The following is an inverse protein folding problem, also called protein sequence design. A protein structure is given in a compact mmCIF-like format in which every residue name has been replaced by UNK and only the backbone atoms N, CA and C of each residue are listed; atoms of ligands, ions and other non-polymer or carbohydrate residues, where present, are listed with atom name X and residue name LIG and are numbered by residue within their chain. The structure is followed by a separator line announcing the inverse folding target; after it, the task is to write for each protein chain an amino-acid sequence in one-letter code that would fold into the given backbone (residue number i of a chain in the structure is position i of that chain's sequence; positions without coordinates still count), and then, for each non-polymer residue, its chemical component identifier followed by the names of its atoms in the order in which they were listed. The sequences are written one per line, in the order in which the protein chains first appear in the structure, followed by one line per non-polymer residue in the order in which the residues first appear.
data_IF_016100675863
#
_entry.id   IF_016100675863
#
_cell.length_a   1.000
_cell.length_b   1.000
_cell.length_c   1.000
_cell.angle_alpha   90.00
_cell.angle_beta   90.00
_cell.angle_gamma   90.00
#
_symmetry.space_group_name_H-M   'P 1'
#
loop_
_entity.id
_entity.type
_entity.pdbx_description
1 polymer ?
#
# COMPACT_ATOMS: atom_id res chain seq x y z
N UNK A 1 -6.06 -22.71 32.46
CA UNK A 1 -5.76 -24.43 31.54
C UNK A 1 -6.05 -24.11 29.83
N UNK A 2 -5.07 -23.54 29.37
CA UNK A 2 -5.07 -23.34 27.59
C UNK A 2 -5.01 -23.87 26.65
N UNK A 3 -6.21 -24.03 26.33
CA UNK A 3 -6.38 -24.63 25.14
C UNK A 3 -5.85 -24.26 23.78
N UNK A 4 -4.75 -24.81 23.53
CA UNK A 4 -4.25 -24.39 21.76
C UNK A 4 -5.33 -24.73 20.55
N UNK A 5 -5.17 -23.55 19.81
CA UNK A 5 -6.29 -24.01 18.35
C UNK A 5 -5.55 -25.14 17.44
N UNK A 6 -6.28 -26.29 17.16
CA UNK A 6 -6.08 -27.04 16.63
C UNK A 6 -6.28 -26.77 15.48
N UNK A 7 -6.10 -26.68 14.02
CA UNK A 7 -6.61 -26.72 12.42
C UNK A 7 -7.57 -27.04 12.68
N UNK A 8 -8.78 -26.38 11.87
CA UNK A 8 -10.31 -26.62 11.36
C UNK A 8 -10.01 -27.34 10.25
N UNK A 9 -10.60 -28.23 10.17
CA UNK A 9 -10.63 -28.71 8.34
C UNK A 9 -11.92 -27.88 7.34
N UNK A 10 -11.24 -28.27 6.27
CA UNK A 10 -12.78 -27.41 5.66
C UNK A 10 -13.70 -27.92 5.90
N UNK A 11 -14.83 -27.18 5.74
CA UNK A 11 -16.10 -27.00 5.95
C UNK A 11 -16.64 -27.15 4.51
N UNK A 12 -18.21 -27.92 5.18
CA UNK A 12 -19.40 -28.74 3.76
C UNK A 12 -19.38 -27.52 2.75
N UNK A 13 -19.34 -28.44 1.46
CA UNK A 13 -19.77 -27.44 0.23
C UNK A 13 -21.14 -27.57 -0.13
N UNK A 14 -21.89 -26.37 0.48
CA UNK A 14 -23.34 -26.48 -0.06
C UNK A 14 -23.35 -25.96 -1.35
N UNK A 15 -23.89 -26.56 -2.18
CA UNK A 15 -24.28 -26.11 -3.54
C UNK A 15 -25.61 -25.51 -3.68
N UNK A 16 -25.43 -24.04 -3.84
CA UNK A 16 -26.46 -23.22 -4.61
C UNK A 16 -26.93 -22.69 -5.67
N UNK A 17 -27.38 -22.95 -6.61
CA UNK A 17 -27.50 -22.29 -7.83
C UNK A 17 -27.79 -20.76 -7.70
N UNK A 18 -26.78 -19.93 -7.49
CA UNK A 18 -27.20 -18.78 -7.48
C UNK A 18 -26.85 -18.15 -8.49
N UNK A 19 -27.68 -17.52 -9.30
CA UNK A 19 -27.92 -16.80 -10.95
C UNK A 19 -26.93 -15.60 -10.60
N UNK A 20 -25.83 -15.82 -11.09
CA UNK A 20 -24.65 -14.67 -11.17
C UNK A 20 -25.27 -13.42 -11.99
N UNK A 21 -26.23 -12.26 -11.24
CA UNK A 21 -26.47 -10.59 -12.01
C UNK A 21 -25.19 -10.05 -12.25
N UNK A 22 -24.63 -10.35 -13.48
CA UNK A 22 -23.49 -9.53 -13.73
C UNK A 22 -24.30 -8.16 -13.99
N UNK A 23 -24.03 -6.79 -13.55
CA UNK A 23 -24.06 -5.55 -14.41
C UNK A 23 -23.03 -5.28 -15.40
N UNK A 24 -24.29 -4.94 -16.30
CA UNK A 24 -23.76 -4.15 -17.58
C UNK A 24 -23.14 -2.99 -17.75
N UNK A 25 -21.89 -3.06 -17.14
CA UNK A 25 -21.45 -1.68 -17.53
C UNK A 25 -20.88 -1.43 -18.94
N UNK A 26 -21.74 -0.39 -19.69
CA UNK A 26 -21.99 0.00 -21.04
C UNK A 26 -21.18 1.73 -20.92
N UNK A 27 -19.86 1.84 -21.49
CA UNK A 27 -19.65 3.28 -21.75
C UNK A 27 -18.81 2.68 -22.67
N UNK A 28 -19.26 3.63 -24.10
CA UNK A 28 -18.98 3.79 -25.17
C UNK A 28 -17.54 5.25 -24.80
N UNK A 29 -16.78 4.58 -25.24
CA UNK A 29 -15.78 5.72 -26.00
C UNK A 29 -15.28 6.09 -26.87
N UNK A 30 -16.26 6.69 -28.07
CA UNK A 30 -15.50 6.96 -28.92
C UNK A 30 -15.27 8.36 -29.15
N UNK A 31 -13.48 9.21 -28.97
CA UNK A 31 -13.22 10.41 -29.12
C UNK A 31 -12.63 10.68 -28.59
N UNK A 32 -11.45 10.59 -30.06
CA UNK A 32 -9.68 11.46 -29.90
C UNK A 32 -9.82 12.68 -29.66
N UNK A 33 -9.42 13.27 -28.94
CA UNK A 33 -8.56 14.33 -28.76
C UNK A 33 -7.15 14.35 -28.32
N UNK A 34 -6.50 14.52 -29.08
CA UNK A 34 -5.05 15.50 -28.83
C UNK A 34 -5.20 15.99 -28.07
N UNK A 35 -4.22 15.79 -27.08
CA UNK A 35 -3.89 17.21 -26.12
C UNK A 35 -2.74 17.85 -26.34
N UNK A 36 -2.60 18.48 -27.57
CA UNK A 36 -1.39 19.35 -27.43
C UNK A 36 -1.54 20.23 -27.22
N UNK A 37 -0.72 20.38 -25.98
CA UNK A 37 -0.25 21.58 -25.08
C UNK A 37 0.12 20.87 -24.08
N UNK A 38 1.53 20.17 -24.09
CA UNK A 38 2.41 19.77 -22.83
C UNK A 38 3.19 21.15 -22.34
N UNK A 39 2.50 21.79 -20.80
CA UNK A 39 3.61 22.03 -20.67
C UNK A 39 4.68 21.66 -20.29
N UNK A 40 6.25 22.55 -20.26
CA UNK A 40 7.50 22.04 -20.41
C UNK A 40 7.15 21.12 -19.31
N UNK A 41 7.36 19.90 -19.67
CA UNK A 41 7.22 18.35 -18.96
C UNK A 41 9.24 18.64 -18.34
N UNK A 42 9.33 18.69 -17.00
CA UNK A 42 10.40 18.68 -16.46
C UNK A 42 11.52 18.08 -17.07
N UNK A 43 12.40 18.84 -17.76
CA UNK A 43 13.46 18.87 -18.29
C UNK A 43 14.68 18.61 -17.64
N UNK A 44 15.14 17.33 -17.00
CA UNK A 44 16.07 16.57 -15.98
C UNK A 44 17.19 17.71 -16.67
N UNK A 45 17.44 18.69 -15.97
CA UNK A 45 18.86 19.63 -16.41
C UNK A 45 19.87 19.35 -14.96
N UNK A 46 20.18 18.16 -14.96
CA UNK A 46 21.10 16.98 -14.28
C UNK A 46 21.38 15.89 -15.13
N UNK A 47 22.95 16.04 -15.17
CA UNK A 47 23.41 14.78 -16.15
C UNK A 47 23.68 13.62 -15.26
N UNK A 48 23.05 13.18 -14.11
CA UNK A 48 23.32 12.38 -13.20
C UNK A 48 21.94 11.43 -13.21
N UNK A 49 21.68 10.31 -13.59
CA UNK A 49 20.59 9.51 -13.07
C UNK A 49 20.39 9.04 -12.15
N UNK A 50 19.29 9.79 -11.16
CA UNK A 50 18.42 9.09 -10.23
C UNK A 50 18.96 7.58 -9.45
N UNK A 51 19.80 6.96 -8.87
CA UNK A 51 19.94 5.41 -8.29
C UNK A 51 18.38 5.69 -7.04
N UNK A 52 17.10 5.10 -7.29
CA UNK A 52 16.43 4.82 -6.05
C UNK A 52 16.78 3.21 -5.10
N UNK A 53 16.81 3.77 -3.87
CA UNK A 53 17.09 3.31 -2.70
C UNK A 53 15.96 2.19 -2.00
N UNK A 54 16.69 1.33 -1.06
CA UNK A 54 15.57 0.71 -0.41
C UNK A 54 15.37 1.19 0.90
N UNK A 55 14.18 1.42 1.40
CA UNK A 55 13.14 2.14 2.65
C UNK A 55 13.36 0.17 3.85
N UNK A 56 13.95 1.17 5.24
CA UNK A 56 13.59 -0.29 6.05
C UNK A 56 14.60 0.46 7.20
N UNK A 57 13.61 -0.07 8.36
CA UNK A 57 14.19 0.83 9.71
C UNK A 57 13.91 2.26 9.69
N UNK A 58 13.34 2.95 8.90
CA UNK A 58 13.08 4.31 8.68
C UNK A 58 14.80 5.08 8.19
N UNK A 59 15.50 4.38 7.66
CA UNK A 59 16.59 4.62 6.85
C UNK A 59 16.61 4.14 5.26
N UNK A 60 17.51 5.05 4.44
CA UNK A 60 17.62 4.44 3.38
C UNK A 60 19.15 3.91 2.91
N UNK A 61 18.58 2.66 1.99
CA UNK A 61 19.90 1.78 1.55
C UNK A 61 20.31 1.36 0.15
N UNK A 62 21.41 1.11 0.02
CA UNK A 62 21.44 0.63 -1.61
C UNK A 62 21.26 -1.01 -1.24
N UNK A 63 20.98 -1.55 -2.66
CA UNK A 63 21.10 -2.94 -2.46
C UNK A 63 22.37 -3.31 -2.88
N UNK A 64 22.83 -4.98 -2.54
CA UNK A 64 23.93 -5.07 -2.19
C UNK A 64 24.34 -5.97 -3.40
N UNK A 65 23.06 -6.65 -4.13
CA UNK A 65 23.50 -7.85 -4.70
C UNK A 65 22.50 -8.67 -5.96
N UNK A 66 21.35 -7.49 -6.32
CA UNK A 66 20.64 -8.20 -7.24
C UNK A 66 20.61 -7.04 -9.43
N UNK A 67 21.64 -6.21 -9.10
CA UNK A 67 21.57 -5.61 -10.04
C UNK A 67 20.55 -4.25 -10.33
N UNK A 68 20.47 -3.54 -10.72
CA UNK A 68 19.47 -2.57 -11.40
C UNK A 68 18.57 -2.77 -12.70
N UNK A 69 17.49 -2.20 -12.81
CA UNK A 69 16.62 -1.95 -13.22
C UNK A 69 16.41 -0.51 -13.95
N UNK A 70 16.47 -0.51 -15.24
CA UNK A 70 16.14 1.09 -15.75
C UNK A 70 14.82 1.46 -15.24
N UNK A 71 14.69 2.79 -15.30
CA UNK A 71 12.78 3.26 -15.05
C UNK A 71 13.09 4.44 -16.56
N UNK A 72 12.25 4.22 -17.25
CA UNK A 72 11.53 4.48 -19.06
C UNK A 72 10.47 5.18 -18.64
N UNK A 73 11.02 6.58 -19.12
CA UNK A 73 9.52 7.51 -19.02
C UNK A 73 8.90 7.17 -20.13
N UNK A 74 7.75 6.83 -19.71
CA UNK A 74 6.85 6.41 -21.56
C UNK A 74 6.68 7.98 -22.30
N UNK A 75 6.83 8.60 -21.80
CA UNK A 75 6.22 9.94 -22.38
C UNK A 75 7.32 10.43 -23.33
N UNK A 76 8.45 10.02 -22.96
CA UNK A 76 9.82 10.66 -23.39
C UNK A 76 11.08 9.30 -23.94
N UNK A 77 10.51 8.21 -23.85
CA UNK A 77 11.17 7.25 -23.79
C UNK A 77 12.83 7.32 -23.52
N UNK A 78 13.25 8.44 -22.34
CA UNK A 78 14.57 8.55 -21.70
C UNK A 78 14.70 7.54 -20.32
N UNK A 79 15.62 7.08 -20.45
CA UNK A 79 16.12 6.78 -18.70
C UNK A 79 15.78 7.74 -17.97
N UNK A 80 14.42 8.05 -16.72
CA UNK A 80 14.44 8.47 -15.56
C UNK A 80 15.19 8.51 -14.61
N UNK A 81 15.75 7.14 -14.23
CA UNK A 81 15.88 6.64 -13.01
C UNK A 81 16.47 5.29 -13.23
N UNK A 82 17.20 4.48 -12.34
CA UNK A 82 17.42 3.38 -11.95
C UNK A 82 16.94 2.64 -10.44
N UNK A 83 16.22 1.78 -10.76
CA UNK A 83 15.82 0.52 -9.15
C UNK A 83 16.53 -0.52 -9.06
N UNK A 84 17.11 -0.59 -8.06
CA UNK A 84 17.37 -1.87 -7.74
C UNK A 84 16.47 -3.07 -7.58
N UNK A 85 17.28 -4.22 -8.07
CA UNK A 85 16.73 -5.47 -8.15
C UNK A 85 17.33 -6.06 -6.89
N UNK A 86 16.10 -6.04 -5.98
CA UNK A 86 16.93 -6.53 -4.36
C UNK A 86 16.95 -8.14 -4.06
N UNK A 87 17.77 -8.48 -3.68
CA UNK A 87 18.02 -10.27 -3.55
C UNK A 87 17.77 -10.42 -2.22
N UNK A 88 17.54 -11.73 -2.10
CA UNK A 88 17.07 -12.42 -0.81
C UNK A 88 17.75 -12.07 0.67
N UNK A 89 18.91 -11.75 0.42
CA UNK A 89 20.13 -11.03 1.38
C UNK A 89 19.84 -9.64 1.61
N UNK A 90 19.40 -8.74 0.89
CA UNK A 90 18.88 -7.60 0.55
C UNK A 90 17.61 -7.27 1.59
N UNK A 91 16.71 -8.60 1.59
CA UNK A 91 15.25 -8.50 2.10
C UNK A 91 15.43 -9.08 3.65
N UNK A 92 16.13 -10.00 3.91
CA UNK A 92 16.45 -10.41 5.28
C UNK A 92 17.01 -9.69 6.44
N UNK A 93 17.56 -8.73 6.13
CA UNK A 93 17.44 -7.36 7.37
C UNK A 93 16.41 -6.61 7.05
N UNK A 94 15.60 -6.40 6.27
CA UNK A 94 14.08 -5.72 6.37
C UNK A 94 13.04 -6.38 7.19
N UNK A 95 13.26 -7.48 6.80
CA UNK A 95 11.86 -8.38 7.50
C UNK A 95 12.71 -8.69 9.46
N UNK A 96 14.27 -8.80 9.44
CA UNK A 96 14.57 -8.92 10.96
C UNK A 96 14.18 -7.58 11.59
N UNK A 97 14.34 -6.18 10.61
CA UNK A 97 14.32 -4.92 11.27
C UNK A 97 12.13 -5.29 11.95
N UNK A 98 11.55 -5.66 10.66
CA UNK A 98 10.20 -5.72 10.87
C UNK A 98 9.52 -6.58 12.00
N UNK A 99 10.31 -7.81 12.23
CA UNK A 99 10.05 -8.15 13.15
C UNK A 99 10.18 -8.16 14.56
N UNK A 100 11.35 -7.16 14.71
CA UNK A 100 11.62 -6.31 16.18
C UNK A 100 10.87 -5.00 16.14
N UNK A 101 10.38 -4.61 15.51
CA UNK A 101 9.43 -3.94 15.46
C UNK A 101 8.33 -3.93 15.76
N UNK A 102 7.52 -5.03 15.18
CA UNK A 102 6.47 -5.70 15.16
C UNK A 102 6.26 -5.91 16.68
N UNK A 103 7.29 -6.58 17.52
CA UNK A 103 6.92 -6.72 19.04
C UNK A 103 6.44 -5.64 19.69
N UNK A 104 6.69 -4.41 19.44
CA UNK A 104 6.33 -3.43 19.81
C UNK A 104 5.34 -2.73 19.45
N UNK A 105 4.91 -2.76 18.05
CA UNK A 105 4.18 -2.24 17.37
C UNK A 105 3.00 -2.96 17.69
N UNK A 106 3.10 -4.34 18.17
CA UNK A 106 1.49 -4.92 18.59
C UNK A 106 1.29 -4.53 19.76
N UNK A 107 2.08 -4.41 20.69
CA UNK A 107 1.31 -3.71 22.15
C UNK A 107 1.09 -2.31 22.25
N UNK A 108 1.10 -1.20 20.83
CA UNK A 108 1.00 -0.32 20.80
C UNK A 108 -0.70 0.32 20.58
N UNK A 109 -1.05 0.89 21.35
CA UNK A 109 -2.73 0.77 21.33
C UNK A 109 -3.08 1.61 19.88
N UNK A 110 -4.47 1.40 19.54
CA UNK A 110 -4.43 1.71 18.12
C UNK A 110 -4.41 3.12 17.72
N UNK A 111 -5.03 3.67 19.15
CA UNK A 111 -5.47 5.27 19.23
C UNK A 111 -3.65 6.02 18.68
N UNK A 112 -2.41 5.10 19.39
CA UNK A 112 -1.45 6.00 19.14
C UNK A 112 -1.00 5.34 17.95
N UNK A 113 -0.98 4.43 17.20
CA UNK A 113 -0.75 3.56 16.18
C UNK A 113 -1.37 4.57 14.91
N UNK A 114 -2.47 5.38 15.12
CA UNK A 114 -2.97 6.43 14.07
C UNK A 114 -2.13 7.60 13.99
N UNK A 115 -1.57 7.93 15.04
CA UNK A 115 -0.46 9.61 15.02
C UNK A 115 0.68 9.02 13.64
N UNK A 116 1.08 8.68 13.48
CA UNK A 116 2.02 8.56 11.97
C UNK A 116 0.97 8.01 10.76
N UNK A 117 -0.18 7.77 10.47
CA UNK A 117 -0.67 7.41 9.63
C UNK A 117 -1.47 9.03 9.53
N UNK A 118 -1.89 10.02 10.36
CA UNK A 118 -2.44 11.37 10.01
C UNK A 118 -1.20 11.94 9.92
N UNK A 119 0.19 11.72 10.40
CA UNK A 119 1.16 12.71 9.72
C UNK A 119 1.39 12.17 8.21
N UNK A 120 1.27 10.61 7.65
CA UNK A 120 1.96 10.64 6.34
C UNK A 120 0.57 11.07 5.46
N UNK A 121 -0.48 10.77 5.97
CA UNK A 121 -1.84 11.43 5.19
C UNK A 121 -1.44 12.92 4.79
N UNK A 122 -1.51 13.98 6.05
CA UNK A 122 -0.57 15.38 6.01
C UNK A 122 0.64 15.56 4.83
N UNK A 123 1.18 14.81 4.98
CA UNK A 123 2.07 14.80 4.35
C UNK A 123 2.34 14.81 2.45
N UNK A 124 1.09 13.44 2.43
CA UNK A 124 1.07 12.94 1.47
C UNK A 124 0.23 13.91 0.43
N UNK A 125 -0.72 14.31 1.31
CA UNK A 125 -2.05 15.78 0.36
C UNK A 125 -1.00 17.16 0.12
N UNK A 126 0.01 17.19 1.39
CA UNK A 126 1.60 18.12 0.79
C UNK A 126 1.60 17.97 -0.32
N UNK A 127 2.54 17.29 -0.49
CA UNK A 127 3.10 16.72 -2.02
C UNK A 127 2.59 16.33 -3.08
N UNK A 128 0.90 16.55 -3.35
CA UNK A 128 0.33 15.44 -4.08
C UNK A 128 0.37 15.41 -5.09
N UNK A 129 0.36 17.12 -5.85
CA UNK A 129 1.25 17.55 -6.86
C UNK A 129 2.44 16.98 -7.17
N UNK A 130 3.30 16.98 -6.67
CA UNK A 130 4.73 16.03 -6.79
C UNK A 130 4.76 15.17 -7.43
N UNK A 131 4.04 14.17 -6.34
CA UNK A 131 3.71 13.04 -6.23
C UNK A 131 3.27 12.03 -7.27
N UNK A 132 2.18 12.93 -8.19
CA UNK A 132 1.19 13.06 -9.21
C UNK A 132 2.33 13.48 -10.60
N UNK A 133 2.75 14.13 -10.25
CA UNK A 133 4.37 14.47 -11.56
C UNK A 133 4.63 13.18 -11.55
N UNK A 134 5.67 12.84 -10.40
CA UNK A 134 6.55 11.39 -10.89
C UNK A 134 5.66 10.26 -10.74
N UNK A 135 4.68 10.29 -10.80
CA UNK A 135 4.02 9.11 -11.10
C UNK A 135 3.12 8.90 -12.49
N UNK A 136 2.87 10.22 -12.83
CA UNK A 136 2.93 10.34 -14.57
C UNK A 136 4.19 10.38 -15.00
N UNK A 137 4.98 11.03 -14.99
CA UNK A 137 6.32 10.42 -15.68
C UNK A 137 6.99 9.22 -15.87
N UNK A 138 6.87 8.22 -14.52
CA UNK A 138 6.79 6.81 -14.83
C UNK A 138 6.06 6.39 -15.26
N UNK A 139 4.83 6.14 -15.05
CA UNK A 139 3.52 5.16 -15.42
C UNK A 139 2.75 5.28 -16.44
N UNK A 140 2.94 6.60 -17.26
CA UNK A 140 2.64 6.97 -18.58
C UNK A 140 1.19 7.87 -18.34
N UNK A 141 0.46 7.47 -17.10
CA UNK A 141 -0.91 8.31 -17.00
C UNK A 141 -1.11 9.17 -16.83
N UNK A 142 -2.03 10.23 -17.35
CA UNK A 142 -2.25 11.64 -16.83
C UNK A 142 -1.92 11.48 -15.91
N UNK A 143 -1.23 13.17 -15.37
CA UNK A 143 -1.41 13.68 -13.90
C UNK A 143 -2.68 13.76 -12.93
N UNK A 144 -3.85 14.16 -13.72
CA UNK A 144 -4.70 14.21 -13.53
C UNK A 144 -5.54 12.46 -12.89
N UNK A 145 -4.77 11.56 -13.35
CA UNK A 145 -5.64 10.29 -13.04
C UNK A 145 -4.28 9.77 -12.33
N UNK A 146 -3.19 10.42 -12.04
CA UNK A 146 -1.76 10.19 -10.97
C UNK A 146 -2.46 10.40 -9.99
N UNK A 147 -3.15 12.17 -9.90
CA UNK A 147 -3.73 12.26 -8.99
C UNK A 147 -4.73 11.54 -7.96
N UNK A 148 -5.64 11.41 -8.86
CA UNK A 148 -6.98 10.76 -8.82
C UNK A 148 -6.32 8.84 -7.82
N UNK A 149 -5.47 8.28 -8.46
CA UNK A 149 -5.53 7.52 -7.82
C UNK A 149 -4.35 7.72 -6.68
N UNK A 150 -4.02 9.03 -6.11
CA UNK A 150 -2.89 8.96 -4.92
C UNK A 150 -3.79 9.64 -3.69
N UNK A 151 -5.21 10.36 -4.49
CA UNK A 151 -6.42 10.44 -3.33
C UNK A 151 -6.98 8.89 -3.12
N UNK A 152 -7.23 8.26 -4.00
CA UNK A 152 -8.21 6.74 -3.30
C UNK A 152 -7.14 6.03 -2.92
N UNK A 153 -6.03 6.12 -3.02
CA UNK A 153 -5.42 5.81 -1.94
C UNK A 153 -5.36 6.20 -0.33
N UNK A 154 -5.12 7.62 -0.68
CA UNK A 154 -5.39 8.20 1.29
C UNK A 154 -6.47 7.88 1.40
N UNK A 155 -7.98 7.57 0.72
CA UNK A 155 -9.61 7.34 1.15
C UNK A 155 -9.06 6.11 2.63
N UNK A 156 -8.10 4.52 1.98
CA UNK A 156 -8.08 4.01 2.88
C UNK A 156 -7.42 4.45 4.42
N UNK A 157 -6.09 5.52 4.04
CA UNK A 157 -5.54 5.99 5.10
C UNK A 157 -6.29 6.90 5.99
N UNK A 158 -7.49 7.36 5.31
CA UNK A 158 -8.56 8.07 6.35
C UNK A 158 -9.27 6.65 6.97
N UNK A 159 -9.36 6.04 6.27
CA UNK A 159 -10.56 4.98 6.59
C UNK A 159 -9.45 4.19 7.95
N UNK A 160 -8.06 4.15 7.92
CA UNK A 160 -7.41 3.41 9.21
C UNK A 160 -7.42 4.65 10.44
N UNK A 161 -7.45 6.10 9.81
CA UNK A 161 -7.66 6.58 11.32
C UNK A 161 -9.05 6.95 12.20
N UNK A 162 -9.99 6.07 11.76
CA UNK A 162 -11.42 5.99 11.66
C UNK A 162 -10.99 4.38 12.68
N UNK A 163 -10.18 3.66 12.73
CA UNK A 163 -10.23 2.53 13.68
C UNK A 163 -10.50 2.39 14.61
N UNK A 164 -9.90 3.43 15.63
CA UNK A 164 -10.03 3.49 17.25
C UNK A 164 -11.54 3.55 17.72
N UNK A 165 -12.65 3.97 16.75
CA UNK A 165 -13.95 4.06 16.87
C UNK A 165 -14.34 2.74 16.41
N UNK A 166 -14.15 1.70 15.53
CA UNK A 166 -14.63 0.69 14.68
C UNK A 166 -14.32 -0.12 15.34
N UNK A 167 -13.63 -0.90 15.84
CA UNK A 167 -13.11 -1.87 16.48
C UNK A 167 -12.59 -1.92 17.89
N UNK A 168 -14.04 -1.70 19.19
CA UNK A 168 -14.02 -1.50 20.35
C UNK A 168 -13.82 -3.14 20.92
N UNK A 169 -13.21 -4.24 20.23
CA UNK A 169 -13.75 -5.14 20.59
C UNK A 169 -14.78 -6.16 21.22
N UNK A 170 -14.89 -6.71 21.81
CA UNK A 170 -16.58 -7.49 22.68
C UNK A 170 -16.46 -8.19 23.65
N UNK A 171 -17.53 -8.21 24.74
CA UNK A 171 -17.36 -9.07 25.82
C UNK A 171 -18.94 -9.45 25.97
N UNK A 172 -19.34 -10.52 26.36
CA UNK A 172 -20.58 -10.85 26.58
C UNK A 172 -20.84 -11.57 27.23
N UNK A 173 -21.79 -12.35 28.12
CA UNK A 173 -21.92 -12.89 29.42
C UNK A 173 -22.87 -13.96 28.84
N UNK A 174 -22.70 -15.10 29.27
CA UNK A 174 -23.34 -15.88 28.09
C UNK A 174 -23.53 -17.34 28.86
N UNK A 175 -23.41 -17.01 30.32
CA UNK A 175 -23.62 -17.51 31.08
C UNK A 175 -23.59 -17.19 33.19
N UNK A 176 -24.06 -17.26 34.01
CA UNK A 176 -23.94 -16.17 35.35
C UNK A 176 -22.35 -17.33 35.84
N UNK A 177 -21.51 -15.94 35.61
CA UNK A 177 -20.38 -15.56 35.89
C UNK A 177 -18.87 -16.16 34.55
N UNK A 178 -19.85 -16.70 33.13
CA UNK A 178 -19.29 -17.21 32.01
C UNK A 178 -19.26 -16.24 31.02
N UNK A 179 -17.84 -15.58 31.00
CA UNK A 179 -18.26 -14.24 29.61
C UNK A 179 -17.26 -14.95 28.22
N UNK A 180 -17.54 -14.70 27.51
CA UNK A 180 -17.00 -14.62 26.28
C UNK A 180 -16.46 -13.06 25.42
N UNK A 181 -15.49 -13.66 25.07
CA UNK A 181 -14.42 -12.07 24.69
C UNK A 181 -13.91 -12.26 23.22
N UNK A 182 -14.12 -10.86 22.40
CA UNK A 182 -13.68 -11.16 21.00
C UNK A 182 -12.59 -9.83 21.20
N UNK A 183 -11.78 -10.09 20.16
CA UNK A 183 -10.35 -8.55 20.32
C UNK A 183 -9.86 -9.44 19.08
N UNK A 184 -9.13 -8.13 18.34
CA UNK A 184 -8.11 -8.09 16.87
C UNK A 184 -6.52 -8.20 17.24
N UNK A 185 -5.68 -9.04 16.86
CA UNK A 185 -4.64 -9.53 17.44
C UNK A 185 -3.80 -8.92 16.10
N UNK A 186 -3.05 -8.63 15.91
CA UNK A 186 -1.71 -8.44 14.92
C UNK A 186 -1.19 -9.61 14.68
N UNK A 187 -1.03 -9.94 13.10
CA UNK A 187 -0.59 -11.19 12.44
C UNK A 187 0.99 -11.58 12.90
N UNK A 188 1.35 -10.18 12.89
CA UNK A 188 3.19 -9.76 13.22
C UNK A 188 3.67 -9.55 12.16
N UNK A 189 4.59 -9.96 10.73
CA UNK A 189 5.25 -9.67 9.71
C UNK A 189 4.59 -9.63 8.39
N UNK A 190 3.96 -9.31 7.91
CA UNK A 190 3.62 -9.08 6.45
C UNK A 190 3.77 -8.85 5.24
N UNK A 191 3.90 -9.40 4.04
CA UNK A 191 4.48 -8.70 2.85
C UNK A 191 3.59 -8.57 1.37
N UNK A 192 3.80 -7.33 1.21
CA UNK A 192 2.79 -6.86 0.03
C UNK A 192 3.52 -6.77 -0.93
N UNK A 193 3.12 -7.39 -2.26
CA UNK A 193 3.42 -7.29 -3.73
C UNK A 193 1.95 -7.01 -4.46
N UNK A 194 2.95 -5.54 -4.65
CA UNK A 194 1.83 -4.76 -5.88
C UNK A 194 2.61 -4.23 -7.43
N UNK A 195 1.18 -4.07 -8.20
CA UNK A 195 1.40 -4.34 -9.14
C UNK A 195 1.87 -2.31 -9.95
N UNK A 196 2.40 -2.24 -10.96
CA UNK A 196 2.68 -1.38 -11.76
C UNK A 196 2.00 0.09 -11.73
N UNK A 197 0.85 -0.85 -12.07
CA UNK A 197 -0.55 0.31 -12.72
C UNK A 197 -0.74 1.01 -12.16
N UNK A 198 -1.15 1.18 -10.59
CA UNK A 198 -1.24 2.10 -9.29
C UNK A 198 -0.38 2.07 -8.18
N UNK A 199 1.14 2.75 -8.41
CA UNK A 199 2.10 2.48 -7.77
C UNK A 199 1.69 3.69 -6.26
N UNK A 200 0.91 4.09 -6.23
CA UNK A 200 0.54 4.58 -4.85
C UNK A 200 -0.69 4.03 -4.25
N UNK A 201 -1.63 4.40 -5.01
CA UNK A 201 -2.75 3.21 -5.10
C UNK A 201 -2.96 2.24 -3.89
N UNK A 202 -2.50 0.94 -4.90
CA UNK A 202 -2.39 -0.05 -4.43
C UNK A 202 -1.35 -0.28 -3.24
N UNK A 203 -0.26 -0.16 -3.17
CA UNK A 203 0.45 0.47 -1.75
C UNK A 203 0.13 0.46 -0.55
N UNK A 204 -0.82 1.80 -0.47
CA UNK A 204 -1.79 2.38 0.50
C UNK A 204 -3.26 1.86 1.04
N UNK A 205 -3.66 0.37 -0.23
CA UNK A 205 -4.96 -0.41 0.05
C UNK A 205 -4.11 -1.39 1.17
N UNK A 206 -2.88 -1.49 1.43
CA UNK A 206 -2.16 -2.84 2.09
C UNK A 206 -1.69 -2.35 3.34
N UNK A 207 -0.69 -1.37 3.44
CA UNK A 207 0.05 -0.92 4.82
C UNK A 207 -0.80 0.10 5.63
N UNK A 208 -1.63 0.79 5.29
CA UNK A 208 -2.19 2.00 6.72
C UNK A 208 -3.54 0.53 7.41
N UNK A 209 -3.38 -0.44 6.83
CA UNK A 209 -4.29 -1.16 7.52
C UNK A 209 -3.43 -2.60 8.40
N UNK A 210 -2.08 -2.60 8.41
CA UNK A 210 -1.15 -3.44 8.94
C UNK A 210 -0.90 -3.28 10.39
#
# INVERSE_FOLDING_TARGET
MVGGARKAGKGPRVGGRGAFFRPKIGRSFTGSRRCANLLPLVSPTNSELRQCKNLWAGRWHAADGGGSLEVTSPHTGQVIATVPLSSAEDVAPAVDAAAAAARVWASTPVKERVIPLRRFHELTTRHASEIAELASLESGKTRAEALAGLQRGLEVVEFALSLPNLDPGGSLEVSRGVTCEYRREPLGVVAGITPFNFPAMVPMWMFPLA
#
